data_IF_712317217169
#
_entry.id   IF_712317217169
#
_cell.length_a   1.000
_cell.length_b   1.000
_cell.length_c   1.000
_cell.angle_alpha   90.00
_cell.angle_beta   90.00
_cell.angle_gamma   90.00
#
_symmetry.space_group_name_H-M   'P 1'
#
loop_
_entity.id
_entity.type
_entity.pdbx_description
1 polymer ?
#
# COMPACT_ATOMS: atom_id res chain seq x y z
N UNK A 1 -26.59 24.88 1.96
CA UNK A 1 -27.42 25.39 0.43
C UNK A 1 -27.85 23.28 0.19
N UNK A 2 -26.79 22.59 0.27
CA UNK A 2 -27.60 21.20 0.19
C UNK A 2 -28.16 20.55 0.54
N UNK A 3 -27.71 20.48 1.74
CA UNK A 3 -28.69 19.86 3.18
C UNK A 3 -30.09 20.15 3.09
N UNK A 4 -30.46 21.54 2.48
CA UNK A 4 -31.87 21.94 2.42
C UNK A 4 -32.87 21.90 1.12
N UNK A 5 -31.79 21.21 0.11
CA UNK A 5 -32.53 20.82 -0.95
C UNK A 5 -32.84 19.27 -0.80
N UNK A 6 -31.74 18.53 -0.14
CA UNK A 6 -32.21 16.85 0.09
C UNK A 6 -33.57 16.89 0.62
N UNK A 7 -33.73 17.06 1.98
CA UNK A 7 -34.33 17.42 2.68
C UNK A 7 -35.91 17.61 1.94
N UNK A 8 -36.32 18.88 0.87
CA UNK A 8 -36.62 18.85 0.49
C UNK A 8 -37.20 17.42 -1.03
N UNK A 9 -36.56 17.16 -1.50
CA UNK A 9 -36.66 15.85 -2.21
C UNK A 9 -37.08 14.78 -1.43
N UNK A 10 -36.64 14.58 -0.41
CA UNK A 10 -37.41 13.19 0.66
C UNK A 10 -38.66 13.56 0.27
N UNK A 11 -39.11 14.72 0.66
CA UNK A 11 -40.72 14.84 0.70
C UNK A 11 -41.58 14.52 -0.23
N UNK A 12 -40.87 14.48 -1.21
CA UNK A 12 -41.71 15.45 -2.91
C UNK A 12 -41.76 13.98 -3.83
N UNK A 13 -40.85 12.63 -3.41
CA UNK A 13 -40.75 11.55 -4.35
C UNK A 13 -41.63 10.52 -4.35
N UNK A 14 -42.50 9.76 -4.68
CA UNK A 14 -42.94 8.64 -4.69
C UNK A 14 -42.55 7.97 -4.98
N UNK A 15 -41.09 7.32 -5.26
CA UNK A 15 -40.66 6.47 -5.99
C UNK A 15 -39.20 6.43 -5.80
N UNK A 16 -39.09 5.09 -4.98
CA UNK A 16 -37.27 5.05 -4.91
C UNK A 16 -36.48 5.65 -6.07
N UNK A 17 -36.69 5.17 -6.98
CA UNK A 17 -36.10 5.16 -8.28
C UNK A 17 -35.62 6.70 -8.70
N UNK A 18 -36.75 7.41 -8.84
CA UNK A 18 -36.28 8.90 -9.08
C UNK A 18 -35.85 9.65 -7.86
N UNK A 19 -36.15 9.01 -7.00
CA UNK A 19 -34.79 9.84 -5.58
C UNK A 19 -33.81 9.77 -6.11
N UNK A 20 -33.52 8.37 -6.34
CA UNK A 20 -31.66 8.00 -6.87
C UNK A 20 -31.19 8.72 -7.95
N UNK A 21 -32.44 9.13 -9.37
CA UNK A 21 -31.97 9.91 -10.68
C UNK A 21 -31.88 11.59 -9.65
N UNK A 22 -32.84 11.99 -9.08
CA UNK A 22 -32.44 13.40 -8.18
C UNK A 22 -31.32 13.44 -7.90
N UNK A 23 -30.92 12.65 -6.96
CA UNK A 23 -29.83 12.68 -6.16
C UNK A 23 -28.59 12.67 -7.18
N UNK A 24 -28.51 11.58 -7.94
CA UNK A 24 -26.97 11.63 -8.97
C UNK A 24 -27.59 13.23 -9.86
N UNK A 25 -28.63 13.66 -9.95
CA UNK A 25 -28.94 15.05 -11.16
C UNK A 25 -28.36 16.38 -10.13
N UNK A 26 -28.38 15.75 -8.77
CA UNK A 26 -27.31 17.20 -7.40
C UNK A 26 -26.00 16.49 -6.90
N UNK A 27 -25.52 15.70 -7.48
CA UNK A 27 -24.41 15.57 -7.40
C UNK A 27 -23.78 15.02 -8.51
N UNK A 28 -23.77 15.57 -9.78
CA UNK A 28 -22.85 15.00 -10.98
C UNK A 28 -21.60 14.52 -10.47
N UNK A 29 -21.33 13.32 -10.77
CA UNK A 29 -19.97 12.69 -10.35
C UNK A 29 -18.94 13.55 -11.26
N UNK A 30 -17.97 14.17 -10.57
CA UNK A 30 -16.94 15.15 -10.93
C UNK A 30 -15.85 14.20 -11.34
N UNK A 31 -15.66 14.43 -12.62
CA UNK A 31 -15.00 13.10 -13.36
C UNK A 31 -13.21 13.57 -13.08
N UNK A 32 -13.06 15.34 -12.68
CA UNK A 32 -12.03 16.02 -12.34
C UNK A 32 -11.47 15.50 -11.14
N UNK A 33 -12.38 15.17 -10.05
CA UNK A 33 -12.11 14.66 -8.80
C UNK A 33 -11.57 13.60 -8.35
N UNK A 34 -12.81 12.63 -9.31
CA UNK A 34 -12.41 11.53 -9.13
C UNK A 34 -11.19 10.84 -9.77
N UNK A 35 -10.95 11.65 -10.88
CA UNK A 35 -9.30 11.38 -11.67
C UNK A 35 -8.56 11.46 -10.68
N UNK A 36 -8.21 12.96 -9.97
CA UNK A 36 -7.40 12.56 -8.95
C UNK A 36 -7.18 12.31 -7.45
N UNK A 37 -8.56 11.72 -7.27
CA UNK A 37 -8.74 10.66 -6.15
C UNK A 37 -7.68 9.06 -6.70
N UNK A 38 -8.27 8.78 -7.94
CA UNK A 38 -7.84 7.54 -8.30
C UNK A 38 -6.33 7.44 -8.36
N UNK A 39 -5.97 8.75 -8.95
CA UNK A 39 -4.74 9.09 -9.27
C UNK A 39 -3.70 9.23 -7.76
N UNK A 40 -4.20 9.82 -6.99
CA UNK A 40 -3.63 10.01 -5.71
C UNK A 40 -3.37 8.45 -4.99
N UNK A 41 -4.55 7.76 -4.94
CA UNK A 41 -4.89 6.18 -4.35
C UNK A 41 -3.41 5.67 -5.32
N UNK A 42 -3.49 5.76 -6.66
CA UNK A 42 -2.28 4.88 -7.35
C UNK A 42 -1.02 5.38 -7.07
N UNK A 43 -0.68 6.47 -6.91
CA UNK A 43 0.75 7.29 -6.11
C UNK A 43 1.08 6.71 -4.95
N UNK A 44 -0.23 6.34 -3.76
CA UNK A 44 -0.49 6.40 -2.84
C UNK A 44 -0.02 4.88 -1.94
N UNK A 45 0.29 3.90 -3.13
CA UNK A 45 -0.48 2.15 -2.75
C UNK A 45 1.02 1.74 -2.80
N UNK A 46 0.93 1.36 -1.23
CA UNK A 46 2.13 0.64 -0.71
C UNK A 46 2.44 -0.73 -0.97
N UNK A 47 3.12 -1.83 -1.19
CA UNK A 47 3.18 -2.75 -1.48
C UNK A 47 3.14 -3.16 0.38
N UNK A 48 1.84 -4.59 0.86
CA UNK A 48 1.69 -4.45 2.25
C UNK A 48 3.31 -5.96 2.28
N UNK A 49 4.18 -5.66 3.21
CA UNK A 49 5.21 -6.83 3.07
C UNK A 49 4.74 -8.19 3.43
N UNK A 50 3.32 -8.22 3.91
CA UNK A 50 2.87 -9.81 4.04
C UNK A 50 1.89 -10.39 3.14
N UNK A 51 1.45 -9.37 2.04
CA UNK A 51 0.72 -9.00 0.90
C UNK A 51 0.48 -9.89 0.09
N UNK A 52 -0.50 -10.59 -1.19
CA UNK A 52 0.14 -11.30 -1.84
C UNK A 52 0.17 -10.17 -2.98
N UNK A 53 1.34 -10.29 -3.68
CA UNK A 53 2.32 -9.22 -4.55
C UNK A 53 1.48 -9.57 -5.77
N UNK A 54 0.96 -10.57 -6.67
CA UNK A 54 -0.03 -10.86 -7.70
C UNK A 54 -1.39 -9.79 -7.52
N UNK A 55 -2.13 -9.94 -6.17
CA UNK A 55 -3.05 -9.11 -5.85
C UNK A 55 -2.97 -7.95 -5.93
N UNK A 56 -1.54 -7.28 -5.52
CA UNK A 56 -0.92 -5.93 -5.84
C UNK A 56 -0.59 -5.32 -6.73
N UNK A 57 -0.39 -6.04 -7.59
CA UNK A 57 -0.60 -5.70 -9.60
C UNK A 57 -1.65 -5.18 -9.80
N UNK A 58 -2.76 -6.49 -9.69
CA UNK A 58 -3.92 -6.46 -10.31
C UNK A 58 -4.64 -5.38 -9.61
N UNK A 59 -4.40 -4.92 -8.61
CA UNK A 59 -5.27 -3.42 -7.60
C UNK A 59 -4.19 -1.97 -8.40
N UNK A 60 -3.17 -2.50 -8.63
CA UNK A 60 -2.45 -1.28 -9.42
C UNK A 60 -3.00 -1.15 -10.68
N UNK A 61 -3.03 -2.18 -11.62
CA UNK A 61 -3.64 -2.57 -12.72
C UNK A 61 -4.78 -2.12 -13.25
N UNK A 62 -5.92 -1.96 -12.08
CA UNK A 62 -7.31 -1.99 -11.95
C UNK A 62 -7.32 -0.59 -12.10
N UNK A 63 -6.82 0.41 -11.41
CA UNK A 63 -6.57 1.62 -10.96
C UNK A 63 -5.98 2.48 -12.00
N UNK A 64 -4.88 1.91 -12.61
CA UNK A 64 -4.66 2.55 -13.58
C UNK A 64 -5.76 2.22 -15.08
N UNK A 65 -6.35 0.77 -15.55
CA UNK A 65 -7.39 0.95 -15.94
C UNK A 65 -8.44 2.00 -16.07
N UNK A 66 -9.03 2.34 -14.61
CA UNK A 66 -10.41 3.29 -14.26
C UNK A 66 -9.85 4.51 -14.24
N UNK A 67 -8.49 5.22 -14.73
CA UNK A 67 -7.99 6.17 -15.34
C UNK A 67 -7.76 6.74 -16.61
N UNK A 68 -8.00 5.30 -17.26
CA UNK A 68 -7.70 5.22 -18.60
C UNK A 68 -8.97 5.48 -18.77
N UNK A 69 -10.44 4.99 -18.62
CA UNK A 69 -11.85 5.10 -18.61
C UNK A 69 -11.95 6.74 -18.54
N UNK A 70 -11.40 7.33 -17.88
CA UNK A 70 -11.39 8.72 -17.67
C UNK A 70 -10.63 10.05 -18.12
N UNK A 71 -9.96 9.43 -19.91
CA UNK A 71 -9.15 9.89 -20.62
C UNK A 71 -7.90 10.27 -20.01
N UNK A 72 -7.58 9.71 -18.87
CA UNK A 72 -6.24 9.77 -18.18
C UNK A 72 -5.35 8.45 -18.66
N UNK A 73 -4.31 8.30 -19.65
CA UNK A 73 -4.01 7.29 -19.68
C UNK A 73 -2.15 7.49 -19.47
N UNK A 74 -2.17 6.64 -18.56
CA UNK A 74 -0.95 6.39 -17.91
C UNK A 74 0.16 5.59 -18.94
N UNK A 75 1.62 5.60 -18.98
CA UNK A 75 2.42 4.88 -19.48
C UNK A 75 2.69 3.65 -19.38
N UNK A 76 2.02 2.77 -19.96
CA UNK A 76 3.27 0.97 -19.36
C UNK A 76 4.39 1.19 -18.35
N UNK A 77 5.68 1.78 -18.61
CA UNK A 77 6.37 2.23 -18.29
C UNK A 77 6.57 3.06 -16.92
N UNK A 78 5.90 4.03 -16.58
CA UNK A 78 4.99 4.74 -15.38
C UNK A 78 4.67 3.83 -14.50
N UNK A 79 3.71 2.27 -15.06
CA UNK A 79 2.97 1.54 -14.18
C UNK A 79 3.62 0.67 -13.30
N UNK A 80 4.86 0.62 -14.34
CA UNK A 80 5.84 -0.60 -14.13
C UNK A 80 6.49 0.53 -12.49
N UNK A 81 7.43 1.82 -12.79
CA UNK A 81 7.77 2.28 -12.16
C UNK A 81 7.04 2.34 -11.16
N UNK A 82 6.68 2.51 -10.77
CA UNK A 82 5.48 2.95 -9.57
C UNK A 82 5.15 1.49 -8.92
N UNK A 83 4.99 0.36 -9.71
CA UNK A 83 4.90 -0.79 -9.03
C UNK A 83 6.44 -0.75 -8.40
N UNK A 84 7.66 -1.29 -8.65
CA UNK A 84 8.80 -1.11 -8.47
C UNK A 84 9.13 -0.01 -7.31
N UNK A 85 8.93 1.39 -7.25
CA UNK A 85 9.26 2.39 -6.23
C UNK A 85 8.49 1.76 -4.91
N UNK A 86 6.77 1.35 -4.92
CA UNK A 86 6.23 1.02 -4.04
C UNK A 86 6.77 -0.47 -3.60
N UNK A 87 7.25 -1.46 -3.93
CA UNK A 87 8.12 -2.21 -3.71
C UNK A 87 9.29 -2.28 -2.85
N UNK A 88 10.41 -1.86 -3.49
CA UNK A 88 11.56 -1.25 -2.78
C UNK A 88 11.52 -0.34 -2.07
N UNK A 89 9.94 0.41 -1.12
CA UNK A 89 10.20 1.10 -0.22
C UNK A 89 10.39 0.55 1.21
N UNK A 90 9.66 -1.43 0.61
CA UNK A 90 10.14 -2.16 2.01
C UNK A 90 11.62 -2.67 2.20
N UNK A 91 12.17 -2.64 1.17
CA UNK A 91 13.64 -2.77 0.30
C UNK A 91 14.51 -2.03 0.44
N UNK A 92 15.10 -1.25 1.52
CA UNK A 92 15.80 -0.12 1.44
C UNK A 92 17.29 -0.64 0.50
N UNK A 93 17.29 -1.71 0.93
CA UNK A 93 19.30 -2.49 0.50
C UNK A 93 18.90 -3.12 -0.80
N UNK A 94 17.97 -3.01 -1.57
CA UNK A 94 17.20 -3.57 -2.57
C UNK A 94 17.17 -2.47 -3.56
N UNK A 95 16.76 -1.35 -3.04
CA UNK A 95 16.75 -0.11 -3.89
C UNK A 95 18.47 0.27 -4.66
N UNK A 96 18.92 0.01 -3.53
CA UNK A 96 20.86 0.14 -3.42
C UNK A 96 21.14 -0.81 -4.86
N UNK A 97 20.80 -1.68 -4.62
CA UNK A 97 21.44 -2.80 -5.40
C UNK A 97 20.68 -2.85 -6.93
N UNK A 98 19.54 -2.50 -7.07
CA UNK A 98 18.57 -2.30 -8.11
C UNK A 98 19.50 -1.22 -9.14
N UNK A 99 19.60 0.26 -8.32
CA UNK A 99 20.45 1.97 -8.84
C UNK A 99 21.98 0.90 -9.37
N UNK A 100 22.62 0.10 -8.47
CA UNK A 100 24.21 -0.03 -9.09
C UNK A 100 24.37 -1.58 -9.69
N UNK A 101 23.66 -2.20 -10.29
CA UNK A 101 23.88 -3.31 -11.20
C UNK A 101 22.96 -3.17 -11.92
N UNK A 102 23.30 -2.78 -13.46
CA UNK A 102 22.81 -2.91 -14.50
C UNK A 102 20.85 -2.55 -15.04
N UNK A 103 20.90 -1.41 -16.15
CA UNK A 103 20.10 -0.98 -16.49
C UNK A 103 18.52 -2.15 -16.83
N UNK A 104 18.60 -2.85 -16.62
CA UNK A 104 17.57 -3.58 -16.91
C UNK A 104 17.32 -5.33 -16.36
N UNK A 105 17.24 -5.31 -15.38
CA UNK A 105 16.78 -6.96 -14.47
C UNK A 105 15.57 -7.32 -15.16
N UNK A 106 15.70 -8.72 -15.31
CA UNK A 106 15.12 -9.87 -15.34
C UNK A 106 14.01 -9.96 -14.34
N UNK A 107 12.63 -10.36 -15.24
CA UNK A 107 12.12 -11.21 -14.07
C UNK A 107 12.26 -11.99 -12.76
N UNK A 108 13.26 -12.66 -13.58
CA UNK A 108 13.39 -14.12 -12.53
C UNK A 108 14.48 -13.56 -11.08
N UNK A 109 15.51 -12.40 -11.46
CA UNK A 109 16.05 -11.99 -10.72
C UNK A 109 15.60 -11.08 -10.30
N UNK A 110 14.45 -10.21 -10.22
CA UNK A 110 13.14 -9.80 -9.30
C UNK A 110 13.06 -10.53 -8.39
N UNK A 111 12.33 -11.62 -8.80
CA UNK A 111 12.20 -12.59 -7.72
C UNK A 111 13.49 -13.52 -7.02
N UNK A 112 14.46 -13.57 -7.63
CA UNK A 112 15.58 -14.35 -6.80
C UNK A 112 15.78 -13.50 -5.32
N UNK A 113 15.98 -12.06 -5.80
CA UNK A 113 16.80 -11.53 -4.78
C UNK A 113 15.60 -11.22 -3.95
N UNK A 114 14.34 -10.92 -4.20
CA UNK A 114 12.95 -10.85 -3.53
C UNK A 114 12.80 -11.32 -2.25
N UNK A 115 12.91 -13.35 -2.84
CA UNK A 115 13.30 -13.81 -1.86
C UNK A 115 14.79 -14.05 -0.88
N UNK A 116 15.71 -13.89 -1.32
CA UNK A 116 17.11 -13.65 -0.53
C UNK A 116 16.92 -12.23 0.30
N UNK A 117 15.88 -11.38 0.03
CA UNK A 117 15.80 -10.40 1.20
C UNK A 117 14.84 -10.48 2.29
N UNK A 118 13.64 -11.34 1.62
CA UNK A 118 12.64 -11.92 2.57
C UNK A 118 13.40 -12.70 3.81
N UNK A 119 14.71 -14.12 2.89
CA UNK A 119 15.24 -14.58 4.33
C UNK A 119 16.11 -14.03 5.17
N UNK A 120 16.54 -12.21 4.77
CA UNK A 120 17.50 -11.62 5.87
C UNK A 120 16.47 -10.60 6.81
N UNK A 121 15.50 -10.45 6.08
CA UNK A 121 14.53 -9.83 7.30
C UNK A 121 13.77 -10.53 8.09
N UNK A 122 13.88 -12.06 7.62
CA UNK A 122 13.14 -12.99 8.71
C UNK A 122 14.26 -13.21 9.66
N UNK A 123 15.64 -13.47 9.52
CA UNK A 123 16.66 -13.87 10.15
C UNK A 123 17.27 -12.46 11.27
N UNK A 124 16.91 -10.88 10.79
CA UNK A 124 17.17 -9.89 11.61
C UNK A 124 15.90 -9.74 12.62
N UNK A 125 14.72 -10.41 12.44
CA UNK A 125 13.62 -10.35 13.20
C UNK A 125 13.81 -11.33 14.77
N UNK A 126 14.46 -12.67 13.91
CA UNK A 126 14.86 -13.56 15.39
C UNK A 126 15.74 -13.47 15.84
N UNK A 127 16.93 -12.85 15.43
CA UNK A 127 18.35 -12.25 16.26
C UNK A 127 17.51 -11.04 16.93
N UNK A 128 16.67 -9.86 16.66
CA UNK A 128 16.17 -8.84 17.34
C UNK A 128 15.19 -9.54 18.87
N UNK A 129 14.89 -10.65 18.45
CA UNK A 129 13.68 -10.95 19.69
C UNK A 129 15.12 -11.86 20.62
N UNK A 130 15.59 -12.69 20.17
CA UNK A 130 16.58 -13.53 21.09
C UNK A 130 17.67 -12.00 21.59
N UNK A 131 17.89 -11.04 21.52
CA UNK A 131 18.50 -9.72 22.19
C UNK A 131 17.58 -9.58 23.59
N UNK A 132 16.60 -9.30 22.99
CA UNK A 132 15.22 -8.58 24.55
C UNK A 132 15.39 -9.90 24.99
N UNK A 133 15.07 -11.27 25.07
CA UNK A 133 15.22 -12.49 25.75
C UNK A 133 16.55 -12.33 26.68
N UNK A 134 17.26 -12.18 26.48
CA UNK A 134 19.11 -12.54 27.06
C UNK A 134 19.42 -11.23 27.84
N UNK A 135 18.36 -10.35 27.80
CA UNK A 135 18.42 -8.88 28.71
C UNK A 135 18.26 -9.22 30.21
N UNK A 136 17.09 -10.12 30.28
CA UNK A 136 16.55 -10.13 31.69
C UNK A 136 17.25 -11.11 32.37
N UNK A 137 17.99 -12.04 32.00
CA UNK A 137 18.49 -13.25 33.11
C UNK A 137 19.78 -12.87 33.66
N UNK A 138 20.25 -11.76 34.20
CA UNK A 138 21.67 -10.90 34.97
C UNK A 138 20.84 -10.46 36.38
N UNK A 139 20.32 -10.97 37.16
CA UNK A 139 20.47 -10.88 38.24
C UNK A 139 20.83 -11.37 39.20
N UNK A 140 22.07 -11.26 39.43
CA UNK A 140 22.89 -11.95 40.38
C UNK A 140 22.77 -11.85 41.91
N UNK A 141 22.53 -12.90 42.15
CA UNK A 141 22.37 -13.84 43.68
C UNK A 141 23.51 -13.39 43.96
N UNK A 142 23.93 -12.51 44.98
CA UNK A 142 24.98 -12.13 46.28
C UNK A 142 24.31 -12.90 47.79
N UNK A 143 24.32 -14.21 47.84
CA UNK A 143 24.40 -14.74 48.99
C UNK A 143 25.68 -13.67 49.84
N UNK A 144 24.73 -13.28 51.15
CA UNK A 144 25.66 -12.67 52.41
C UNK A 144 25.45 -13.76 53.70
N UNK A 145 26.30 -15.14 53.51
CA UNK A 145 26.44 -15.64 55.22
C UNK A 145 27.84 -14.70 55.36
N UNK A 146 27.81 -14.58 57.01
CA UNK A 146 28.78 -14.25 57.57
C UNK A 146 27.91 -14.18 59.44
N UNK A 147 28.38 -14.85 60.20
CA UNK A 147 28.27 -14.86 61.92
C UNK A 147 28.85 -13.44 62.25
N UNK A 148 28.36 -12.79 63.27
CA UNK A 148 28.93 -12.71 64.94
C UNK A 148 27.65 -12.98 65.61
#
# INVERSE_FOLDING_TARGET
MCLMIMKRSILEVQSASRFLEEIDQFFPKNKKAETSNLLAKLISMKYKRKGNIREYIMEMSNLATKLKSLKLKLSEDLIVHLVLISFFAHFGQFKVSYNTLKDKWSPNELISHRVQEERRLQKDKTKSAHFVSTSQNKKKNFKSSTNI
#
